data_IF_607021112785
#
_entry.id   IF_607021112785
#
_cell.length_a   1.000
_cell.length_b   1.000
_cell.length_c   1.000
_cell.angle_alpha   90.00
_cell.angle_beta   90.00
_cell.angle_gamma   90.00
#
_symmetry.space_group_name_H-M   'P 1'
#
loop_
_entity.id
_entity.type
_entity.pdbx_description
1 polymer ?
#
# COMPACT_ATOMS: atom_id res chain seq x y z
N UNK A 1 8.76 17.93 -1.71
CA UNK A 1 8.07 16.64 -1.41
C UNK A 1 7.35 16.88 0.49
N UNK A 2 6.50 16.76 0.59
CA UNK A 2 5.99 16.84 1.67
C UNK A 2 6.10 15.64 2.36
N UNK A 3 6.15 15.29 3.76
CA UNK A 3 5.98 14.04 4.57
C UNK A 3 5.28 12.98 4.43
N UNK A 4 3.80 14.03 3.87
CA UNK A 4 2.49 12.48 3.11
C UNK A 4 3.04 11.90 1.86
N UNK A 5 3.32 12.84 1.07
CA UNK A 5 4.11 12.25 0.30
C UNK A 5 4.78 10.95 -0.10
N UNK A 6 6.01 11.04 1.24
CA UNK A 6 6.90 9.86 1.10
C UNK A 6 6.04 9.08 2.01
N UNK A 7 5.20 8.94 2.93
CA UNK A 7 4.66 7.85 3.15
C UNK A 7 3.91 7.95 2.26
N UNK A 8 3.23 8.33 1.58
CA UNK A 8 2.40 7.54 0.62
C UNK A 8 3.31 6.33 -0.66
N UNK A 9 4.02 7.17 -0.85
CA UNK A 9 5.36 6.04 -1.74
C UNK A 9 5.43 5.06 -1.11
N UNK A 10 6.23 5.07 0.51
CA UNK A 10 6.32 4.02 1.32
C UNK A 10 5.30 2.46 1.06
N UNK A 11 3.96 3.09 1.13
CA UNK A 11 2.80 2.39 1.30
C UNK A 11 2.45 1.86 -0.35
N UNK A 12 2.47 2.34 -0.73
CA UNK A 12 2.21 1.90 -2.34
C UNK A 12 3.40 1.03 -2.39
N UNK A 13 4.57 1.30 -2.64
CA UNK A 13 5.74 0.77 -2.41
C UNK A 13 5.65 -0.65 -2.04
N UNK A 14 5.00 -0.84 -0.35
CA UNK A 14 5.10 -2.33 -0.08
C UNK A 14 3.14 -3.08 -0.44
N UNK A 15 2.55 -2.50 -1.48
CA UNK A 15 1.51 -2.86 -1.56
C UNK A 15 1.83 -3.27 -2.53
N UNK A 16 2.75 -2.95 -3.67
CA UNK A 16 2.64 -3.53 -4.96
C UNK A 16 4.21 -4.85 -4.56
N UNK A 17 5.23 -4.92 -3.94
CA UNK A 17 5.75 -5.59 -3.46
C UNK A 17 4.86 -7.16 -2.86
N UNK A 18 3.47 -6.61 -1.47
CA UNK A 18 2.76 -7.51 -1.51
C UNK A 18 1.93 -8.57 -2.32
N UNK A 19 1.21 -7.40 -3.68
CA UNK A 19 0.82 -8.19 -4.51
C UNK A 19 1.95 -9.13 -5.43
N UNK A 20 3.08 -8.42 -5.41
CA UNK A 20 3.66 -9.38 -6.18
C UNK A 20 4.33 -10.58 -5.92
N UNK A 21 4.48 -10.60 -4.50
CA UNK A 21 4.53 -11.84 -4.00
C UNK A 21 3.24 -12.63 -3.34
N UNK A 22 1.95 -12.25 -3.82
CA UNK A 22 0.96 -12.89 -3.29
C UNK A 22 0.43 -13.87 -4.79
N UNK A 23 1.19 -13.30 -5.95
CA UNK A 23 1.40 -14.11 -7.25
C UNK A 23 2.10 -15.89 -6.84
N UNK A 24 3.12 -15.86 -5.96
CA UNK A 24 3.50 -16.82 -5.57
C UNK A 24 3.00 -17.45 -4.19
N UNK A 25 1.39 -17.18 -3.68
CA UNK A 25 0.93 -17.21 -2.76
C UNK A 25 1.40 -16.64 -1.53
N UNK A 26 1.78 -16.07 -1.45
CA UNK A 26 2.94 -15.38 -0.07
C UNK A 26 2.10 -14.30 0.23
N UNK A 27 1.44 -14.26 1.04
CA UNK A 27 0.72 -12.77 1.61
C UNK A 27 1.59 -12.59 2.76
N UNK A 28 2.22 -11.02 2.84
CA UNK A 28 3.10 -10.70 3.92
C UNK A 28 1.98 -10.15 4.79
N UNK A 29 1.05 -9.49 4.03
CA UNK A 29 0.30 -9.07 5.28
C UNK A 29 -0.43 -9.83 6.31
N UNK A 30 -0.68 -11.00 5.66
CA UNK A 30 -1.63 -11.74 6.41
C UNK A 30 -0.26 -12.58 6.99
N UNK A 31 0.67 -12.52 7.58
CA UNK A 31 1.35 -12.86 9.22
C UNK A 31 1.27 -11.78 9.89
N UNK A 32 0.12 -10.87 10.40
CA UNK A 32 0.42 -10.21 11.15
C UNK A 32 -0.87 -10.49 11.98
N UNK A 33 -1.83 -11.80 11.58
CA UNK A 33 -2.58 -12.89 12.42
C UNK A 33 -3.61 -12.25 12.97
N UNK A 34 -3.65 -10.40 12.76
CA UNK A 34 -4.81 -9.87 13.21
C UNK A 34 -5.57 -8.95 12.53
N UNK A 35 -6.79 -9.68 11.87
CA UNK A 35 -7.99 -9.57 10.78
C UNK A 35 -8.15 -8.06 10.53
N UNK A 36 -8.15 -7.27 11.69
CA UNK A 36 -8.37 -5.68 11.59
C UNK A 36 -7.36 -5.39 11.15
N UNK A 37 -5.66 -5.42 11.42
CA UNK A 37 -5.10 -4.54 11.32
C UNK A 37 -4.99 -5.03 9.64
N UNK A 38 -4.95 -5.90 9.50
CA UNK A 38 -5.02 -6.39 7.82
C UNK A 38 -5.64 -5.90 7.05
N UNK A 39 -6.66 -5.04 7.05
CA UNK A 39 -7.78 -4.87 6.31
C UNK A 39 -7.47 -3.31 6.52
N UNK A 40 -6.99 -2.72 7.94
CA UNK A 40 -6.12 -1.66 7.94
C UNK A 40 -5.12 -1.52 6.92
N UNK A 41 -3.88 -2.50 6.77
CA UNK A 41 -2.80 -2.06 6.41
C UNK A 41 -3.63 -2.19 4.72
N UNK A 42 -4.09 -2.82 4.00
CA UNK A 42 -5.15 -2.79 2.32
C UNK A 42 -5.64 -1.37 2.51
N UNK A 43 -6.70 -0.83 3.50
CA UNK A 43 -7.18 0.73 3.17
C UNK A 43 -5.87 1.92 2.70
N UNK A 44 -4.87 1.72 4.28
CA UNK A 44 -3.61 2.80 3.59
C UNK A 44 -3.16 2.34 2.00
N UNK A 45 -2.53 1.22 1.92
CA UNK A 45 -2.49 1.10 0.67
C UNK A 45 -2.90 1.79 -0.86
N UNK A 46 -4.49 1.26 -0.33
CA UNK A 46 -5.11 1.63 -1.53
C UNK A 46 -5.33 3.46 -1.59
N UNK A 47 -5.35 4.17 -0.39
CA UNK A 47 -5.43 5.47 -0.42
C UNK A 47 -4.31 5.82 -0.70
N UNK A 48 -3.00 5.45 -0.24
CA UNK A 48 -2.04 6.00 -1.01
C UNK A 48 -1.30 5.80 -2.43
N UNK A 49 -1.89 4.58 -3.07
CA UNK A 49 -2.34 4.57 -4.60
C UNK A 49 -2.94 5.73 -5.45
N UNK A 50 -4.46 5.61 -4.73
CA UNK A 50 -5.01 6.84 -5.00
C UNK A 50 -4.25 8.50 -4.97
N UNK A 51 -3.66 8.63 -4.19
CA UNK A 51 -2.91 9.64 -3.97
C UNK A 51 -1.92 9.95 -4.76
N UNK A 52 -1.45 9.08 -5.04
CA UNK A 52 -0.10 9.14 -6.09
C UNK A 52 -0.66 9.21 -7.33
N UNK A 53 -1.55 8.31 -7.64
CA UNK A 53 -2.52 8.58 -8.98
C UNK A 53 -3.12 10.14 -8.82
N UNK A 54 -3.78 10.90 -8.24
CA UNK A 54 -4.13 12.32 -8.24
C UNK A 54 -3.21 13.16 -8.49
N UNK A 55 -1.90 13.01 -8.08
CA UNK A 55 -0.60 13.64 -8.20
C UNK A 55 -0.25 13.19 -10.03
N UNK A 56 -0.19 12.16 -10.32
CA UNK A 56 0.37 11.57 -11.80
C UNK A 56 -0.42 12.40 -12.29
N UNK A 57 -1.85 12.74 -12.42
CA UNK A 57 -2.86 13.39 -13.63
C UNK A 57 -2.73 14.77 -13.32
N UNK A 58 -2.92 15.74 -11.67
CA UNK A 58 -2.61 16.61 -11.64
C UNK A 58 -1.26 17.40 -12.00
N UNK A 59 -0.26 16.74 -13.10
CA UNK A 59 1.01 17.31 -13.45
C UNK A 59 0.77 18.65 -13.73
#
# INVERSE_FOLDING_TARGET
MNTIDWIARVLVIIGALNWGLAIFSINLVAYLSISWLITLVYALVGLSGIWELIKLFKK
#
